data_IF_317745705362
#
_entry.id   IF_317745705362
#
_cell.length_a   1.000
_cell.length_b   1.000
_cell.length_c   1.000
_cell.angle_alpha   90.00
_cell.angle_beta   90.00
_cell.angle_gamma   90.00
#
_symmetry.space_group_name_H-M   'P 1'
#
loop_
_entity.id
_entity.type
_entity.pdbx_description
1 polymer ?
#
# COMPACT_ATOMS: atom_id res chain seq x y z
N UNK A 1 16.67 0.78 -17.93
CA UNK A 1 17.30 1.75 -16.47
C UNK A 1 16.29 2.52 -16.06
N UNK A 2 14.81 2.56 -15.08
CA UNK A 2 14.13 3.64 -14.59
C UNK A 2 15.08 4.01 -13.53
N UNK A 3 15.36 5.30 -13.20
CA UNK A 3 15.82 5.69 -11.51
C UNK A 3 14.74 5.11 -11.12
N UNK A 4 15.08 4.63 -9.72
CA UNK A 4 14.27 4.51 -8.20
C UNK A 4 14.15 5.63 -7.98
N UNK A 5 13.07 6.29 -7.64
CA UNK A 5 12.89 7.13 -6.59
C UNK A 5 13.63 7.36 -5.36
N UNK A 6 14.34 8.28 -5.39
CA UNK A 6 15.05 8.42 -3.90
C UNK A 6 14.42 8.98 -3.08
N UNK A 7 13.38 8.28 -1.81
CA UNK A 7 13.27 8.18 -0.99
C UNK A 7 14.10 9.58 0.63
N UNK A 8 14.14 10.72 -0.24
CA UNK A 8 14.97 11.46 0.40
C UNK A 8 14.56 11.34 2.14
N UNK A 9 16.01 11.34 2.74
CA UNK A 9 16.28 11.33 4.51
C UNK A 9 15.63 12.48 4.67
N UNK A 10 14.83 12.91 5.45
CA UNK A 10 14.18 14.47 6.07
C UNK A 10 15.23 14.29 7.32
N UNK A 11 16.26 15.21 7.86
CA UNK A 11 16.61 15.50 9.23
C UNK A 11 15.56 16.29 10.01
N UNK A 12 15.32 16.52 11.02
CA UNK A 12 14.50 16.88 11.62
C UNK A 12 15.16 17.09 13.24
N UNK A 13 15.94 17.89 13.71
CA UNK A 13 16.50 18.07 14.94
C UNK A 13 18.02 16.80 14.84
N UNK A 14 18.43 16.70 13.67
CA UNK A 14 20.36 16.20 13.30
C UNK A 14 20.02 15.35 13.25
N UNK A 15 18.60 14.35 13.86
CA UNK A 15 18.74 12.82 13.96
C UNK A 15 18.48 12.55 12.59
N UNK A 16 18.85 11.87 11.62
CA UNK A 16 19.19 10.88 10.60
C UNK A 16 18.14 9.39 10.78
N UNK A 17 16.82 9.82 10.42
CA UNK A 17 16.04 8.80 10.67
C UNK A 17 16.34 7.89 9.66
N UNK A 18 16.07 6.68 9.57
CA UNK A 18 16.19 5.93 8.09
C UNK A 18 14.53 6.03 7.24
N UNK A 19 15.06 6.52 6.43
CA UNK A 19 13.19 6.47 5.44
C UNK A 19 12.92 4.59 5.82
N UNK A 20 11.84 4.20 6.70
CA UNK A 20 11.24 3.53 7.41
C UNK A 20 10.51 2.99 6.15
N UNK A 21 11.34 2.31 5.21
CA UNK A 21 10.40 1.90 4.03
C UNK A 21 10.13 0.57 4.11
N UNK A 22 8.88 0.72 3.95
CA UNK A 22 8.16 -0.39 4.40
C UNK A 22 8.13 -1.54 3.01
N UNK A 23 8.20 -3.03 3.17
CA UNK A 23 7.98 -3.63 2.14
C UNK A 23 6.57 -4.54 2.41
N UNK A 24 6.13 -5.17 1.44
CA UNK A 24 5.19 -5.73 1.18
C UNK A 24 5.08 -7.04 -0.19
N UNK A 25 4.99 -8.16 0.84
CA UNK A 25 5.31 -9.80 -0.43
C UNK A 25 4.06 -10.31 -0.79
N UNK A 26 3.80 -10.01 -1.85
CA UNK A 26 2.48 -10.27 -2.54
C UNK A 26 2.28 -11.45 -3.03
N UNK A 27 3.40 -11.82 -3.86
CA UNK A 27 3.97 -13.75 -3.86
C UNK A 27 5.00 -14.08 -3.39
N UNK A 28 5.31 -15.10 -3.89
CA UNK A 28 6.76 -15.83 -3.35
C UNK A 28 7.50 -15.00 -4.76
N UNK A 29 7.48 -15.23 -5.52
CA UNK A 29 8.07 -14.04 -6.32
C UNK A 29 8.22 -12.40 -6.56
N UNK A 30 7.33 -11.75 -5.47
CA UNK A 30 7.01 -10.45 -6.05
C UNK A 30 6.86 -9.92 -4.62
N UNK A 31 7.64 -9.03 -4.17
CA UNK A 31 7.79 -8.07 -3.11
C UNK A 31 7.84 -6.33 -3.51
N UNK A 32 6.64 -5.82 -3.25
CA UNK A 32 7.26 -4.09 -3.11
C UNK A 32 7.78 -3.74 -1.97
N UNK A 33 8.63 -2.92 -2.43
CA UNK A 33 9.44 -2.40 -1.69
C UNK A 33 9.67 -1.14 -1.61
N UNK A 34 10.10 -0.21 -0.74
CA UNK A 34 9.88 1.25 -0.62
C UNK A 34 8.35 2.33 -0.36
N UNK A 35 7.57 1.36 0.40
CA UNK A 35 6.55 1.51 0.17
C UNK A 35 6.64 3.08 1.51
N UNK A 36 6.28 4.18 1.61
CA UNK A 36 6.18 5.11 2.34
C UNK A 36 5.29 5.10 3.47
N UNK A 37 5.74 5.06 4.83
CA UNK A 37 5.48 4.67 5.97
C UNK A 37 3.71 5.29 5.63
N UNK A 38 3.34 6.58 4.95
CA UNK A 38 2.34 7.72 5.39
C UNK A 38 1.31 7.04 4.48
N UNK A 39 1.80 5.69 4.05
CA UNK A 39 0.92 4.80 2.83
C UNK A 39 -0.56 4.21 3.96
N UNK A 40 0.44 3.86 4.99
CA UNK A 40 -0.70 2.86 5.87
C UNK A 40 -0.94 3.76 6.95
N UNK A 41 -0.98 5.29 7.17
CA UNK A 41 -1.92 6.06 7.79
C UNK A 41 -2.96 6.10 7.42
N UNK A 42 -3.61 5.82 6.23
CA UNK A 42 -4.98 6.28 5.86
C UNK A 42 -5.46 5.13 6.00
N UNK A 43 -6.34 4.66 7.19
CA UNK A 43 -7.36 4.00 7.64
C UNK A 43 -8.76 3.84 7.20
N UNK A 44 -8.97 2.84 6.75
CA UNK A 44 -10.83 2.96 6.55
C UNK A 44 -11.05 1.94 7.59
N UNK A 45 -11.78 2.16 9.12
CA UNK A 45 -12.28 1.57 10.49
C UNK A 45 -10.70 1.50 10.55
N UNK A 46 -10.46 -0.01 11.33
CA UNK A 46 -9.27 -0.61 12.06
C UNK A 46 -7.83 -0.96 11.17
N UNK A 47 -8.37 -1.28 9.74
CA UNK A 47 -7.52 -1.34 8.84
C UNK A 47 -6.76 -0.57 7.85
N UNK A 48 -5.28 -0.26 7.78
CA UNK A 48 -5.20 1.00 6.14
C UNK A 48 -5.78 0.38 5.12
N UNK A 49 -5.93 1.37 3.88
CA UNK A 49 -6.17 0.98 3.02
C UNK A 49 -5.48 -0.60 2.20
N UNK A 50 -4.03 -0.33 2.39
CA UNK A 50 -3.27 -1.54 2.15
C UNK A 50 -3.81 -2.53 2.58
N UNK A 51 -4.09 -3.06 3.78
CA UNK A 51 -4.34 -3.95 4.45
C UNK A 51 -5.49 -4.44 3.93
N UNK A 52 -6.29 -3.57 3.65
CA UNK A 52 -7.73 -4.04 3.15
C UNK A 52 -7.37 -5.03 1.70
N UNK A 53 -6.57 -4.60 0.70
CA UNK A 53 -5.93 -5.03 -0.51
C UNK A 53 -5.37 -6.47 -0.28
N UNK A 54 -4.48 -5.96 0.65
CA UNK A 54 -4.01 -7.80 1.16
C UNK A 54 -4.87 -8.52 1.57
N UNK A 55 -5.99 -8.74 2.41
CA UNK A 55 -7.10 -9.10 2.96
C UNK A 55 -7.95 -9.41 1.81
N UNK A 56 -8.22 -9.02 0.87
CA UNK A 56 -9.22 -9.48 -0.18
C UNK A 56 -8.63 -9.63 -1.91
N UNK A 57 -7.70 -9.34 -1.85
CA UNK A 57 -6.89 -9.90 -3.15
C UNK A 57 -5.81 -10.86 -2.99
N UNK A 58 -6.19 -12.20 -2.45
CA UNK A 58 -6.63 -13.81 -2.05
C UNK A 58 -7.18 -14.74 -3.08
N UNK A 59 -6.54 -15.40 -3.48
CA UNK A 59 -7.29 -16.66 -3.96
C UNK A 59 -7.91 -17.13 -2.44
N UNK A 60 -8.86 -17.45 -2.61
CA UNK A 60 -9.72 -18.02 -1.26
C UNK A 60 -10.86 -18.92 -1.89
N UNK A 61 -11.04 -20.18 -0.99
CA UNK A 61 -11.99 -20.97 -1.20
C UNK A 61 -12.68 -21.08 0.29
N UNK A 62 -13.91 -20.44 0.04
CA UNK A 62 -14.87 -21.09 1.00
C UNK A 62 -15.42 -22.33 1.43
N UNK A 63 -14.85 -22.81 1.89
CA UNK A 63 -15.41 -24.70 3.01
C UNK A 63 -16.53 -24.86 2.78
N UNK A 64 -17.21 -24.00 3.30
CA UNK A 64 -18.58 -24.39 3.48
C UNK A 64 -19.74 -24.45 2.22
N UNK A 65 -19.66 -23.29 0.96
CA UNK A 65 -20.03 -23.12 -0.01
C UNK A 65 -19.13 -24.00 -1.64
N UNK A 66 -17.81 -24.39 -0.98
CA UNK A 66 -17.02 -24.48 -2.33
C UNK A 66 -16.86 -23.67 -3.27
N UNK A 67 -17.19 -22.26 -2.81
CA UNK A 67 -16.77 -21.04 -3.99
C UNK A 67 -15.43 -20.85 -3.54
N UNK A 68 -14.64 -21.27 -4.67
CA UNK A 68 -13.45 -20.50 -5.13
C UNK A 68 -13.49 -19.17 -5.48
N UNK A 69 -13.00 -18.08 -5.11
CA UNK A 69 -12.48 -16.67 -5.47
C UNK A 69 -11.17 -16.47 -5.75
N UNK A 70 -10.81 -16.33 -6.85
CA UNK A 70 -9.41 -16.21 -7.89
C UNK A 70 -9.94 -14.31 -7.99
N UNK A 71 -8.37 -13.31 -7.88
CA UNK A 71 -8.81 -12.03 -7.82
C UNK A 71 -7.68 -12.19 -9.02
N UNK A 72 -6.86 -13.02 -9.98
CA UNK A 72 -6.04 -13.08 -11.00
C UNK A 72 -7.35 -12.76 -12.08
N UNK A 73 -6.35 -11.83 -13.04
CA UNK A 73 -7.29 -11.48 -14.29
C UNK A 73 -5.86 -11.80 -15.43
N UNK A 74 -6.78 -12.83 -16.19
CA UNK A 74 -6.02 -13.47 -16.89
C UNK A 74 -5.58 -12.97 -18.12
N UNK A 75 -6.68 -11.84 -18.51
CA UNK A 75 -6.46 -10.42 -19.66
C UNK A 75 -5.72 -9.53 -18.95
N UNK A 76 -5.37 -8.98 -17.74
CA UNK A 76 -4.79 -8.37 -17.11
C UNK A 76 -3.41 -8.54 -16.03
N UNK A 77 -2.50 -9.26 -16.06
CA UNK A 77 -1.79 -9.72 -15.53
C UNK A 77 -1.48 -8.70 -14.33
N UNK A 78 -0.86 -7.51 -15.21
CA UNK A 78 -0.20 -6.80 -14.18
C UNK A 78 -1.40 -5.76 -13.15
N UNK A 79 -2.94 -6.12 -13.36
CA UNK A 79 -3.83 -5.08 -13.00
C UNK A 79 -3.55 -5.21 -10.98
N UNK A 80 -3.50 -6.24 -10.47
CA UNK A 80 -3.05 -5.81 -9.08
C UNK A 80 -2.13 -5.35 -8.56
N UNK A 81 -0.84 -5.28 -9.34
CA UNK A 81 0.28 -4.82 -9.04
C UNK A 81 0.36 -3.25 -9.21
N UNK A 82 -0.65 -2.90 -10.38
CA UNK A 82 -0.73 -1.88 -10.82
C UNK A 82 -1.90 -0.87 -9.71
N UNK A 83 -2.69 -1.51 -9.31
CA UNK A 83 -3.72 -0.76 -8.44
C UNK A 83 -3.29 -1.52 -6.75
N UNK A 84 -2.41 -2.16 -6.64
CA UNK A 84 -1.36 -1.50 -5.30
C UNK A 84 -0.88 -0.49 -5.46
N UNK A 85 -0.18 0.00 -6.64
CA UNK A 85 0.51 1.37 -6.44
C UNK A 85 -0.73 2.52 -6.88
N UNK A 86 -1.38 2.31 -6.90
CA UNK A 86 -2.62 3.20 -7.33
C UNK A 86 -3.38 3.69 -5.58
N UNK A 87 -3.39 2.66 -5.09
CA UNK A 87 -3.94 3.26 -3.48
C UNK A 87 -2.39 3.35 -2.88
N UNK A 88 -1.47 2.88 -2.68
CA UNK A 88 -0.22 4.05 -1.86
C UNK A 88 -0.70 5.13 -2.61
N UNK A 89 -0.50 5.91 -3.80
CA UNK A 89 -0.60 7.10 -4.37
C UNK A 89 -1.72 7.60 -3.71
N UNK A 90 -3.13 7.13 -3.41
CA UNK A 90 -4.17 7.70 -2.91
C UNK A 90 -3.64 8.13 -1.13
N UNK A 91 -3.15 7.00 -0.52
CA UNK A 91 -3.48 7.08 0.95
C UNK A 91 -2.51 7.51 1.17
N UNK A 92 -1.25 8.35 0.53
CA UNK A 92 -0.30 9.06 0.86
C UNK A 92 -0.95 10.13 0.13
N UNK A 93 -1.04 10.73 -0.83
CA UNK A 93 -2.30 12.28 -1.35
C UNK A 93 -2.96 12.18 0.18
N UNK A 94 -4.22 11.40 0.31
CA UNK A 94 -5.38 11.84 1.59
C UNK A 94 -4.63 11.96 2.81
N UNK A 95 -3.36 11.53 3.07
CA UNK A 95 -2.58 11.72 4.46
C UNK A 95 -2.45 13.04 3.99
N UNK A 96 -1.83 13.31 3.11
CA UNK A 96 -1.11 14.94 2.96
C UNK A 96 -2.67 16.31 2.96
N UNK A 97 -3.67 15.58 2.32
CA UNK A 97 -4.55 16.44 2.07
C UNK A 97 -5.28 16.79 3.54
N UNK A 98 -5.42 15.91 4.13
CA UNK A 98 -5.76 15.94 5.95
C UNK A 98 -5.48 16.55 6.91
N UNK A 99 -3.61 16.42 6.59
CA UNK A 99 -2.99 16.99 7.30
C UNK A 99 -2.90 18.77 7.34
N UNK A 100 -3.20 18.73 6.42
CA UNK A 100 -3.19 20.00 5.66
C UNK A 100 -4.66 20.93 6.00
N UNK A 101 -5.58 20.25 6.68
CA UNK A 101 -6.56 20.84 6.76
C UNK A 101 -6.33 21.80 8.38
N UNK A 102 -7.45 23.02 8.08
CA UNK A 102 -7.12 23.56 9.90
C UNK A 102 -7.71 22.95 10.68
N UNK A 103 -7.05 22.91 11.98
CA UNK A 103 -7.89 22.64 13.17
C UNK A 103 -9.22 22.92 13.31
N UNK A 104 -9.87 21.27 13.69
CA UNK A 104 -11.41 21.52 13.99
C UNK A 104 -11.84 22.31 14.83
N UNK A 105 -12.17 23.23 14.71
CA UNK A 105 -13.24 24.47 15.77
C UNK A 105 -13.87 24.09 16.90
#
# INVERSE_FOLDING_TARGET
>A
MADSPQFATGEENGLLFPAVCKSLKVNDSFTLSGIPPEAFEYRLGNRSSLDWVIDQYQVMEDKHSGIRSDPNRADDPDYIVRMVGQVIRVSVETVRIVKSLPAAR
#
